data_IF_378238912973
#
_entry.id   IF_378238912973
#
_cell.length_a   1.000
_cell.length_b   1.000
_cell.length_c   1.000
_cell.angle_alpha   90.00
_cell.angle_beta   90.00
_cell.angle_gamma   90.00
#
_symmetry.space_group_name_H-M   'P 1'
#
loop_
_entity.id
_entity.type
_entity.pdbx_description
1 polymer ?
#
# COMPACT_ATOMS: atom_id res chain seq x y z
N UNK A 1 -2.33 13.18 -41.47
CA UNK A 1 -3.36 14.25 -42.20
C UNK A 1 -4.41 14.52 -40.81
N UNK A 2 -5.12 13.76 -40.14
CA UNK A 2 -5.88 13.98 -39.42
C UNK A 2 -4.95 14.91 -37.96
N UNK A 3 -4.06 14.47 -37.63
CA UNK A 3 -3.16 15.03 -36.85
C UNK A 3 -2.59 16.33 -37.08
N UNK A 4 -2.29 16.30 -38.21
CA UNK A 4 -1.87 17.72 -39.04
C UNK A 4 -2.69 18.81 -39.48
N UNK A 5 -4.01 18.36 -39.72
CA UNK A 5 -5.67 19.34 -39.41
C UNK A 5 -5.93 19.75 -38.01
N UNK A 6 -5.78 18.86 -36.71
CA UNK A 6 -6.01 19.29 -36.00
C UNK A 6 -4.56 20.17 -34.93
N UNK A 7 -3.24 20.05 -35.47
CA UNK A 7 -2.04 20.35 -35.27
C UNK A 7 -2.51 22.13 -36.21
N UNK A 8 -3.24 22.58 -37.07
CA UNK A 8 -3.01 23.78 -37.61
C UNK A 8 -4.62 24.39 -37.43
N UNK A 9 -5.07 23.04 -36.79
CA UNK A 9 -6.95 24.20 -36.26
C UNK A 9 -6.96 24.03 -35.09
N UNK A 10 -6.42 23.27 -33.78
CA UNK A 10 -6.63 23.04 -32.34
C UNK A 10 -6.60 24.75 -31.81
N UNK A 11 -5.64 25.04 -31.79
CA UNK A 11 -5.54 26.76 -30.94
C UNK A 11 -6.87 26.92 -31.58
N UNK A 12 -7.69 27.64 -32.64
CA UNK A 12 -8.49 28.14 -33.43
C UNK A 12 -10.27 27.72 -32.41
N UNK A 13 -9.79 26.81 -32.61
CA UNK A 13 -10.98 25.35 -31.73
C UNK A 13 -11.17 25.50 -30.58
N UNK A 14 -9.91 25.66 -29.69
CA UNK A 14 -10.02 25.72 -28.14
C UNK A 14 -9.98 26.88 -28.04
N UNK A 15 -9.66 28.27 -28.87
CA UNK A 15 -10.07 29.90 -28.31
C UNK A 15 -11.50 30.37 -28.78
N UNK A 16 -12.25 29.33 -29.75
CA UNK A 16 -13.72 29.54 -29.77
C UNK A 16 -14.23 28.77 -28.59
N UNK A 17 -13.96 27.56 -28.40
CA UNK A 17 -14.82 26.72 -27.00
C UNK A 17 -14.68 27.66 -26.01
N UNK A 18 -12.97 27.90 -25.74
CA UNK A 18 -13.43 28.80 -23.97
C UNK A 18 -13.91 30.51 -24.52
N UNK A 19 -14.01 30.81 -25.60
CA UNK A 19 -14.68 32.17 -25.74
C UNK A 19 -15.99 32.25 -25.40
N UNK A 20 -16.82 30.95 -26.46
CA UNK A 20 -18.15 30.90 -25.70
C UNK A 20 -18.54 29.73 -24.40
N UNK A 21 -17.83 29.58 -23.61
CA UNK A 21 -18.09 28.80 -21.99
C UNK A 21 -17.98 30.22 -20.86
N UNK A 22 -16.69 31.19 -21.44
CA UNK A 22 -16.69 32.21 -20.74
C UNK A 22 -17.80 33.12 -21.21
N UNK A 23 -18.53 33.61 -22.13
CA UNK A 23 -19.56 34.04 -22.67
C UNK A 23 -20.62 33.79 -21.77
N UNK A 24 -20.83 32.43 -21.75
CA UNK A 24 -22.34 32.22 -20.73
C UNK A 24 -22.15 32.19 -19.11
N UNK A 25 -21.08 33.09 -18.84
CA UNK A 25 -20.68 32.81 -17.32
C UNK A 25 -21.07 34.57 -16.39
N UNK A 26 -21.99 34.87 -15.96
CA UNK A 26 -22.10 35.90 -15.52
C UNK A 26 -21.57 36.73 -14.81
N UNK A 27 -20.25 37.41 -15.69
CA UNK A 27 -19.31 38.20 -14.60
C UNK A 27 -18.70 38.50 -15.51
N UNK A 28 -18.46 40.00 -15.01
CA UNK A 28 -17.63 41.22 -15.80
C UNK A 28 -16.53 41.26 -16.71
N UNK A 29 -15.42 39.93 -16.08
CA UNK A 29 -13.92 39.87 -15.98
C UNK A 29 -14.54 38.36 -17.21
N UNK A 30 -15.38 37.64 -16.83
CA UNK A 30 -15.29 36.44 -17.50
C UNK A 30 -16.06 36.83 -19.25
N UNK A 31 -16.98 38.01 -19.37
CA UNK A 31 -17.42 38.44 -20.21
C UNK A 31 -16.21 39.23 -21.15
N UNK A 32 -15.51 39.73 -20.96
CA UNK A 32 -14.17 41.00 -21.34
C UNK A 32 -13.51 39.59 -21.94
N UNK A 33 -13.40 38.64 -21.25
CA UNK A 33 -12.26 37.45 -21.56
C UNK A 33 -12.56 37.30 -22.67
N UNK A 34 -13.95 36.52 -23.23
CA UNK A 34 -14.98 36.15 -24.00
C UNK A 34 -14.31 37.23 -25.01
N UNK A 35 -14.92 38.52 -24.93
CA UNK A 35 -14.59 39.21 -26.36
C UNK A 35 -13.57 39.24 -26.91
N UNK A 36 -12.44 39.37 -25.64
CA UNK A 36 -10.92 39.61 -26.16
C UNK A 36 -10.77 37.94 -26.84
N UNK A 37 -11.23 36.93 -26.33
CA UNK A 37 -10.91 35.61 -27.33
C UNK A 37 -11.39 35.85 -28.57
N UNK A 38 -12.71 36.23 -28.54
CA UNK A 38 -13.49 36.19 -29.73
C UNK A 38 -13.15 37.60 -30.84
N UNK A 39 -12.11 38.50 -30.75
CA UNK A 39 -10.93 39.27 -31.33
C UNK A 39 -10.01 38.16 -31.65
N UNK A 40 -9.33 37.94 -30.98
CA UNK A 40 -8.49 37.29 -31.31
C UNK A 40 -8.86 36.11 -32.54
N UNK A 41 -9.97 35.28 -32.33
CA UNK A 41 -9.88 34.62 -33.72
C UNK A 41 -10.19 35.10 -34.70
N UNK A 42 -11.17 36.04 -34.76
CA UNK A 42 -11.36 37.51 -35.64
C UNK A 42 -9.82 37.11 -36.91
N UNK A 43 -9.18 37.30 -35.53
CA UNK A 43 -7.36 38.19 -36.25
C UNK A 43 -7.02 37.12 -36.73
N UNK A 44 -6.86 35.90 -36.52
CA UNK A 44 -6.55 34.35 -36.81
C UNK A 44 -7.53 34.20 -38.42
N UNK A 45 -8.80 34.38 -38.45
CA UNK A 45 -9.20 33.98 -39.02
C UNK A 45 -9.25 34.95 -40.24
N UNK A 46 -9.00 35.88 -40.27
CA UNK A 46 -8.43 37.05 -41.03
C UNK A 46 -6.75 36.68 -41.50
N UNK A 47 -6.24 36.42 -41.06
CA UNK A 47 -5.16 36.16 -41.61
C UNK A 47 -3.69 37.13 -40.96
N UNK A 48 -4.24 37.80 -40.06
CA UNK A 48 -3.27 39.04 -39.48
C UNK A 48 -2.30 37.63 -38.66
N UNK A 49 -2.90 36.75 -38.16
CA UNK A 49 -1.76 35.73 -37.70
C UNK A 49 -1.67 34.91 -38.51
N UNK A 50 -0.51 34.60 -39.00
CA UNK A 50 -0.19 33.66 -40.10
C UNK A 50 -0.30 32.21 -39.61
N UNK A 51 -0.41 31.35 -40.85
CA UNK A 51 -0.77 30.23 -40.37
C UNK A 51 0.70 29.07 -39.70
N UNK A 52 1.83 29.36 -39.99
CA UNK A 52 3.29 29.41 -39.42
C UNK A 52 3.56 29.95 -38.73
N UNK A 53 2.88 30.59 -37.66
CA UNK A 53 2.73 31.32 -36.68
C UNK A 53 2.59 30.34 -35.49
N UNK A 54 0.95 29.74 -36.01
CA UNK A 54 0.02 29.38 -35.14
C UNK A 54 0.70 27.60 -34.97
N UNK A 55 1.19 27.47 -36.31
CA UNK A 55 2.20 25.73 -36.42
C UNK A 55 2.91 25.73 -35.40
N UNK A 56 3.95 26.77 -35.23
CA UNK A 56 4.90 27.02 -34.65
C UNK A 56 4.44 26.66 -33.07
N UNK A 57 3.33 28.11 -32.15
CA UNK A 57 2.60 27.75 -31.08
C UNK A 57 2.34 26.60 -30.81
N UNK A 58 1.84 25.80 -31.68
CA UNK A 58 1.66 24.32 -31.35
C UNK A 58 2.62 23.47 -31.04
N UNK A 59 3.71 23.43 -32.00
CA UNK A 59 4.96 22.48 -31.34
C UNK A 59 5.63 23.26 -30.15
N UNK A 60 5.53 24.25 -29.69
CA UNK A 60 6.47 24.48 -28.92
C UNK A 60 5.03 24.42 -27.51
N UNK A 61 3.88 24.62 -27.53
CA UNK A 61 2.81 23.29 -27.14
C UNK A 61 2.61 22.09 -26.70
N UNK A 62 3.39 21.43 -27.82
CA UNK A 62 3.18 19.80 -27.53
C UNK A 62 4.62 19.58 -27.07
N UNK A 63 5.29 20.05 -27.70
CA UNK A 63 7.08 20.60 -26.38
C UNK A 63 7.29 20.61 -24.98
N UNK A 64 6.60 21.27 -24.65
CA UNK A 64 6.23 21.72 -23.42
C UNK A 64 5.20 21.05 -22.65
N UNK A 65 4.07 20.49 -23.31
CA UNK A 65 2.94 19.24 -22.87
C UNK A 65 3.94 18.05 -22.63
N UNK A 66 4.92 17.39 -23.43
CA UNK A 66 5.53 16.64 -23.08
C UNK A 66 6.76 16.67 -22.05
N UNK A 67 7.41 17.94 -21.80
CA UNK A 67 8.14 18.50 -20.98
C UNK A 67 7.94 18.06 -19.35
N UNK A 68 6.22 18.71 -19.31
CA UNK A 68 5.63 18.45 -18.18
C UNK A 68 5.26 17.15 -17.84
N UNK A 69 4.84 16.40 -18.95
CA UNK A 69 4.79 14.95 -18.43
C UNK A 69 5.47 14.08 -18.01
N UNK A 70 6.68 14.28 -18.68
CA UNK A 70 8.34 14.08 -18.04
C UNK A 70 8.49 14.10 -16.61
N UNK A 71 8.74 15.38 -16.48
CA UNK A 71 8.66 15.86 -14.82
C UNK A 71 7.32 15.24 -14.08
N UNK A 72 6.42 15.25 -14.26
CA UNK A 72 5.26 14.37 -13.79
C UNK A 72 5.68 12.60 -13.47
N UNK A 73 6.13 12.61 -14.42
CA UNK A 73 6.41 11.11 -14.34
C UNK A 73 7.92 11.01 -13.36
N UNK A 74 8.90 11.48 -13.61
CA UNK A 74 9.88 11.51 -12.48
C UNK A 74 9.34 12.13 -11.12
N UNK A 75 8.43 12.87 -11.11
CA UNK A 75 7.93 13.39 -9.82
C UNK A 75 7.03 11.98 -9.18
N UNK A 76 6.67 11.42 -9.19
CA UNK A 76 5.54 10.33 -9.26
C UNK A 76 6.56 8.92 -9.07
N UNK A 77 7.17 9.11 -9.81
CA UNK A 77 8.95 7.96 -9.38
C UNK A 77 9.48 8.02 -8.29
N UNK A 78 9.80 9.42 -7.92
CA UNK A 78 10.66 9.53 -6.91
C UNK A 78 9.68 9.53 -5.36
N UNK A 79 8.66 10.18 -5.88
CA UNK A 79 7.48 9.57 -4.26
C UNK A 79 7.03 8.45 -4.50
N UNK A 80 7.37 7.86 -5.18
CA UNK A 80 7.15 6.28 -5.32
C UNK A 80 8.66 5.25 -4.82
N UNK A 81 9.53 5.74 -5.24
CA UNK A 81 10.49 5.50 -4.48
C UNK A 81 10.79 5.74 -2.97
N UNK A 82 10.11 6.94 -2.46
CA UNK A 82 10.39 7.32 -0.75
C UNK A 82 9.49 6.85 -0.33
N UNK A 83 8.36 6.54 -0.97
CA UNK A 83 7.34 5.99 -0.14
C UNK A 83 7.76 4.19 0.38
N UNK A 84 8.34 3.59 -1.04
CA UNK A 84 8.82 2.21 -0.80
C UNK A 84 9.74 2.36 -0.11
N UNK A 85 10.88 2.99 0.48
CA UNK A 85 12.15 3.22 1.41
C UNK A 85 11.50 3.31 2.71
N UNK A 86 10.38 4.27 2.73
CA UNK A 86 9.86 4.62 4.07
C UNK A 86 8.99 3.28 4.85
N UNK A 87 8.48 2.52 4.17
CA UNK A 87 7.52 1.15 4.01
C UNK A 87 8.83 -0.02 4.10
N UNK A 88 9.96 0.06 3.85
CA UNK A 88 10.87 -0.70 3.75
C UNK A 88 11.57 -0.78 5.02
N UNK A 89 11.67 0.84 5.24
CA UNK A 89 12.72 1.11 6.26
C UNK A 89 12.51 0.19 7.96
N UNK A 90 13.08 -0.26 8.03
CA UNK A 90 13.63 -1.49 9.29
C UNK A 90 14.13 -0.84 10.66
N UNK A 91 12.71 0.24 10.63
CA UNK A 91 13.57 0.33 11.83
C UNK A 91 13.18 -0.10 13.42
N UNK A 92 14.61 -0.01 13.90
CA UNK A 92 14.46 -0.73 15.26
C UNK A 92 13.48 -0.34 16.35
N UNK A 93 13.27 1.03 16.72
CA UNK A 93 12.47 1.91 17.50
C UNK A 93 10.81 1.23 17.11
N UNK A 94 10.33 1.19 15.75
CA UNK A 94 9.53 1.00 15.69
C UNK A 94 8.86 -0.50 15.85
N UNK A 95 9.92 -1.51 15.38
CA UNK A 95 9.81 -3.04 16.00
C UNK A 95 9.72 -3.23 17.11
N UNK A 96 10.34 -2.55 17.98
CA UNK A 96 10.64 -2.59 19.43
C UNK A 96 9.36 -2.02 20.62
N UNK A 97 8.48 -0.68 20.20
CA UNK A 97 7.87 0.13 20.55
C UNK A 97 6.50 -1.14 21.12
N UNK A 98 5.87 -1.34 19.72
CA UNK A 98 4.89 -2.65 19.25
C UNK A 98 4.76 -3.83 20.70
N UNK A 99 6.18 -4.79 20.85
CA UNK A 99 6.04 -5.28 21.52
C UNK A 99 6.36 -5.01 23.41
N UNK A 100 7.12 -3.70 23.06
CA UNK A 100 7.26 -3.16 24.57
C UNK A 100 5.89 -2.90 25.14
N UNK A 101 5.00 -1.96 24.04
CA UNK A 101 3.57 -2.19 24.80
C UNK A 101 2.94 -2.84 25.27
N UNK A 102 2.92 -4.10 24.68
CA UNK A 102 2.10 -5.91 25.37
C UNK A 102 2.77 -6.08 26.14
N UNK A 103 4.05 -5.74 26.58
CA UNK A 103 4.82 -6.20 28.01
C UNK A 103 4.61 -5.45 29.08
N UNK A 104 4.50 -4.16 29.12
CA UNK A 104 4.38 -3.07 29.73
C UNK A 104 2.89 -3.07 30.42
N UNK A 105 1.55 -3.59 29.33
CA UNK A 105 0.33 -4.29 29.85
C UNK A 105 0.16 -5.25 30.44
N UNK A 106 0.82 -6.26 30.36
CA UNK A 106 1.01 -7.52 30.99
C UNK A 106 1.18 -7.55 32.15
N UNK A 107 2.68 -6.53 32.50
CA UNK A 107 3.44 -6.18 33.70
C UNK A 107 2.18 -5.53 35.07
N UNK A 108 1.23 -4.54 34.34
CA UNK A 108 0.61 -3.81 34.84
C UNK A 108 -0.61 -4.22 34.93
N UNK A 109 -1.17 -5.44 34.54
CA UNK A 109 -2.54 -6.23 34.57
C UNK A 109 -1.93 -7.38 36.00
N UNK A 110 -0.68 -7.72 35.63
CA UNK A 110 -0.15 -8.67 36.98
C UNK A 110 0.14 -8.06 38.13
N UNK A 111 0.74 -6.67 38.24
CA UNK A 111 0.13 -5.81 39.44
C UNK A 111 -0.85 -5.60 40.07
N UNK A 112 -1.87 -5.12 38.79
CA UNK A 112 -3.29 -4.94 39.43
C UNK A 112 -3.70 -6.14 40.21
N UNK A 113 -4.01 -7.52 39.53
CA UNK A 113 -4.24 -9.23 40.20
C UNK A 113 -3.77 -9.13 41.24
N UNK A 114 -2.64 -9.09 41.45
CA UNK A 114 -1.60 -9.62 42.60
C UNK A 114 -2.11 -8.40 44.02
N UNK A 115 -2.36 -6.97 43.55
CA UNK A 115 -3.04 -6.44 44.38
C UNK A 115 -4.64 -6.34 44.89
N UNK A 116 -5.12 -6.80 44.00
CA UNK A 116 -6.39 -7.37 44.29
C UNK A 116 -6.26 -8.42 45.54
N UNK A 117 -5.82 -9.61 44.73
CA UNK A 117 -4.95 -10.74 45.41
C UNK A 117 -4.87 -10.88 47.07
N UNK A 118 -4.00 -9.86 46.99
CA UNK A 118 -3.45 -9.15 48.38
C UNK A 118 -4.45 -8.36 49.01
N UNK A 119 -5.54 -7.63 48.80
CA UNK A 119 -7.04 -7.32 49.76
C UNK A 119 -7.28 -8.44 49.83
N UNK A 120 -7.65 -9.30 49.20
CA UNK A 120 -9.05 -10.14 49.01
C UNK A 120 -8.34 -11.61 49.74
N UNK A 121 -6.92 -11.03 50.43
CA UNK A 121 -6.91 -12.29 51.59
C UNK A 121 -6.30 -11.65 52.95
N UNK A 122 -6.13 -10.41 53.20
CA UNK A 122 -5.52 -9.47 54.34
C UNK A 122 -5.82 -8.18 54.24
N UNK A 123 -7.04 -7.88 53.66
CA UNK A 123 -7.79 -6.32 53.96
C UNK A 123 -9.26 -6.90 53.35
N UNK A 124 -9.67 -8.11 53.42
CA UNK A 124 -11.07 -8.44 53.00
C UNK A 124 -12.33 -7.14 53.16
N UNK A 125 -12.16 -6.69 54.01
CA UNK A 125 -13.10 -5.20 54.57
C UNK A 125 -13.14 -4.73 53.71
N UNK A 126 -12.21 -4.34 53.05
CA UNK A 126 -12.15 -3.19 51.66
C UNK A 126 -11.77 -3.59 50.35
N UNK A 127 -12.54 -4.78 50.54
CA UNK A 127 -12.82 -6.01 49.13
C UNK A 127 -13.83 -5.08 48.27
N UNK A 128 -15.09 -4.80 49.04
CA UNK A 128 -15.94 -4.29 48.45
C UNK A 128 -15.31 -3.23 47.24
N UNK A 129 -15.03 -2.21 48.07
CA UNK A 129 -14.48 -0.69 48.14
C UNK A 129 -13.86 -0.94 46.59
N UNK A 130 -12.64 -1.51 46.32
CA UNK A 130 -11.77 -2.01 45.30
C UNK A 130 -12.52 -3.02 44.48
N UNK A 131 -13.29 -3.61 44.33
CA UNK A 131 -14.39 -4.26 43.17
C UNK A 131 -14.68 -3.12 42.62
N UNK A 132 -15.85 -2.07 43.11
CA UNK A 132 -16.52 -1.08 42.43
C UNK A 132 -15.39 0.10 41.97
N UNK A 133 -13.51 0.13 42.15
CA UNK A 133 -13.01 1.10 41.92
C UNK A 133 -12.22 0.34 40.51
N UNK A 134 -12.29 -1.15 40.14
CA UNK A 134 -12.33 -1.98 39.35
C UNK A 134 -13.11 -1.82 38.31
N UNK A 135 -14.66 -1.66 38.60
CA UNK A 135 -15.74 -1.30 38.06
C UNK A 135 -15.60 -0.20 36.96
N UNK A 136 -15.56 0.91 37.77
CA UNK A 136 -14.48 2.14 37.06
C UNK A 136 -13.53 2.36 36.41
N UNK A 137 -12.49 1.20 36.56
CA UNK A 137 -11.13 1.22 35.50
C UNK A 137 -11.67 0.38 34.21
N UNK A 138 -12.38 0.15 34.15
CA UNK A 138 -13.11 -0.82 33.17
C UNK A 138 -13.31 -0.48 31.65
N UNK A 139 -13.21 0.93 31.56
CA UNK A 139 -13.68 1.80 30.43
C UNK A 139 -12.50 1.86 29.75
N UNK A 140 -10.80 2.54 30.63
CA UNK A 140 -9.56 2.56 29.84
C UNK A 140 -8.79 0.97 29.86
N UNK A 141 -9.22 -0.05 30.28
CA UNK A 141 -8.96 -1.28 30.25
C UNK A 141 -9.71 -1.65 28.82
N UNK A 142 -10.99 -1.63 28.34
CA UNK A 142 -11.45 -1.61 27.04
C UNK A 142 -10.55 -1.11 25.92
N UNK A 143 -9.95 0.12 26.28
CA UNK A 143 -9.51 1.35 24.59
C UNK A 143 -8.32 -0.05 24.61
N UNK A 144 -6.90 0.16 26.39
CA UNK A 144 -5.90 -0.59 26.03
C UNK A 144 -6.30 -1.94 25.28
N UNK A 145 -7.23 -2.94 25.60
CA UNK A 145 -6.62 -4.14 25.15
C UNK A 145 -7.60 -4.55 23.45
N UNK A 146 -8.27 -3.43 23.50
CA UNK A 146 -8.16 -3.28 21.66
C UNK A 146 -7.26 -2.75 20.97
N UNK A 147 -6.62 -1.92 21.54
CA UNK A 147 -5.19 -1.72 20.75
C UNK A 147 -4.45 -2.82 20.73
N UNK A 148 -4.44 -3.38 21.82
CA UNK A 148 -3.78 -4.59 21.74
C UNK A 148 -3.91 -5.35 20.90
N UNK A 149 -5.22 -5.80 20.73
CA UNK A 149 -6.01 -7.07 19.73
C UNK A 149 -5.71 -6.29 18.44
N UNK A 150 -5.98 -4.93 18.09
CA UNK A 150 -5.63 -4.80 16.63
C UNK A 150 -4.18 -5.23 16.11
N UNK A 151 -3.12 -4.52 17.35
CA UNK A 151 -1.99 -5.10 17.45
C UNK A 151 -1.84 -6.42 16.82
N UNK A 152 -2.17 -7.60 17.59
CA UNK A 152 -2.01 -9.21 17.48
C UNK A 152 -2.09 -9.32 16.33
N UNK A 153 -3.29 -8.53 15.74
CA UNK A 153 -3.90 -9.01 14.52
C UNK A 153 -3.27 -8.55 12.98
N UNK A 154 -2.75 -7.06 13.33
CA UNK A 154 -1.87 -6.84 12.33
C UNK A 154 -0.78 -7.85 12.46
N UNK A 155 0.31 -8.00 12.96
CA UNK A 155 1.29 -8.45 13.32
C UNK A 155 1.23 -10.21 12.85
N UNK A 156 -0.31 -10.43 12.98
CA UNK A 156 -0.66 -12.42 12.77
C UNK A 156 -0.62 -12.01 11.55
N UNK A 157 -1.01 -11.19 10.51
CA UNK A 157 -1.18 -11.06 9.32
C UNK A 157 0.21 -10.61 8.29
N UNK A 158 1.23 -9.69 8.72
CA UNK A 158 2.14 -9.64 8.17
C UNK A 158 3.15 -11.04 8.07
N UNK A 159 2.98 -12.17 9.69
CA UNK A 159 3.69 -13.43 9.39
C UNK A 159 3.06 -13.99 8.40
N UNK A 160 1.15 -13.76 8.16
CA UNK A 160 1.43 -14.78 6.96
C UNK A 160 2.01 -14.22 5.87
N UNK A 161 2.37 -12.95 5.14
CA UNK A 161 2.55 -12.98 3.91
C UNK A 161 4.40 -13.21 3.88
N UNK A 162 4.51 -13.26 4.91
CA UNK A 162 6.55 -13.57 4.66
C UNK A 162 6.63 -14.99 4.60
N UNK A 163 5.50 -16.27 5.35
CA UNK A 163 5.77 -17.32 4.71
C UNK A 163 5.86 -17.57 3.45
N UNK A 164 7.14 -18.73 2.85
CA UNK A 164 7.37 -18.93 1.57
C UNK A 164 5.66 -20.29 1.73
N UNK A 165 5.09 -20.41 -0.12
CA UNK A 165 4.42 -21.02 0.16
C UNK A 165 4.99 -22.80 0.69
N UNK A 166 3.85 -23.17 1.33
CA UNK A 166 4.01 -24.37 2.18
C UNK A 166 4.48 -25.49 0.82
N UNK A 167 5.81 -25.76 1.26
CA UNK A 167 6.20 -26.90 0.23
C UNK A 167 5.28 -28.05 0.75
N UNK A 168 4.68 -28.61 -0.42
CA UNK A 168 3.88 -29.37 -0.45
C UNK A 168 4.72 -31.17 0.14
N UNK A 169 4.88 -31.21 0.78
CA UNK A 169 6.04 -31.96 1.70
C UNK A 169 5.21 -33.53 0.52
N UNK A 170 5.99 -33.82 -0.17
CA UNK A 170 5.61 -35.37 -0.89
C UNK A 170 4.87 -35.76 0.00
N UNK A 171 4.09 -36.87 0.16
CA UNK A 171 4.11 -37.85 0.73
C UNK A 171 5.29 -39.02 1.12
N UNK A 172 5.89 -39.12 2.16
CA UNK A 172 7.23 -39.92 2.78
C UNK A 172 6.91 -41.32 2.16
N UNK A 173 8.15 -41.71 1.12
CA UNK A 173 8.07 -43.05 0.95
C UNK A 173 7.29 -43.85 1.69
N UNK A 174 6.84 -44.99 1.61
CA UNK A 174 5.44 -45.96 2.21
C UNK A 174 6.83 -47.06 2.38
N UNK A 175 7.44 -47.16 3.57
CA UNK A 175 8.29 -48.53 3.76
C UNK A 175 7.63 -49.56 3.67
N UNK A 176 8.22 -49.81 2.37
CA UNK A 176 7.94 -51.37 1.64
C UNK A 176 8.18 -52.57 3.06
N UNK A 177 7.20 -53.05 3.61
CA UNK A 177 7.28 -54.09 4.39
C UNK A 177 7.78 -55.03 3.54
N UNK A 178 9.35 -55.20 3.15
CA UNK A 178 9.63 -56.64 2.46
C UNK A 178 9.55 -57.78 3.65
N UNK A 179 7.90 -58.39 3.51
CA UNK A 179 7.97 -59.24 4.26
C UNK A 179 7.57 -60.68 3.26
N UNK A 180 8.68 -61.60 3.46
CA UNK A 180 8.22 -62.84 2.67
C UNK A 180 9.26 -63.02 1.43
N UNK A 181 10.69 -63.85 1.93
CA UNK A 181 11.46 -64.44 1.24
C UNK A 181 11.42 -65.66 1.62
N UNK A 182 10.80 -66.91 1.14
CA UNK A 182 10.51 -68.11 1.44
C UNK A 182 12.08 -68.93 1.39
N UNK A 183 12.82 -69.83 1.80
CA UNK A 183 13.87 -70.27 1.56
C UNK A 183 14.02 -71.21 0.31
N UNK A 184 14.76 -71.10 -1.01
CA UNK A 184 14.32 -71.70 -1.73
C UNK A 184 16.53 -72.25 -1.67
N UNK A 185 16.28 -74.17 -1.38
CA UNK A 185 17.27 -74.42 -1.42
C UNK A 185 18.48 -74.86 -1.69
N UNK A 186 19.70 -74.90 -1.21
CA UNK A 186 20.88 -74.80 -1.63
C UNK A 186 21.13 -76.01 -3.10
N UNK A 187 22.17 -75.04 -4.08
CA UNK A 187 22.97 -76.08 -4.91
C UNK A 187 24.20 -75.49 -5.03
N UNK A 188 25.36 -76.20 -4.17
CA UNK A 188 26.44 -75.62 -4.51
C UNK A 188 27.08 -75.93 -5.77
N UNK A 189 28.08 -74.77 -6.51
CA UNK A 189 28.62 -75.27 -7.45
C UNK A 189 30.14 -74.10 -7.17
N UNK A 190 30.60 -75.33 -6.81
CA UNK A 190 32.96 -75.23 -6.42
C UNK A 190 33.02 -74.22 -7.87
N UNK A 191 34.11 -72.94 -7.44
CA UNK A 191 34.81 -72.67 -8.41
C UNK A 191 36.00 -73.35 -8.93
N UNK A 192 36.04 -73.90 -10.33
CA UNK A 192 36.86 -74.43 -10.89
C UNK A 192 38.45 -73.76 -10.68
N UNK A 193 39.64 -74.29 -10.36
CA UNK A 193 40.55 -73.77 -10.53
C UNK A 193 41.46 -73.92 -11.61
N UNK A 194 42.17 -73.45 -12.26
CA UNK A 194 42.95 -73.49 -13.78
C UNK A 194 44.21 -74.11 -13.28
N UNK A 195 44.30 -75.42 -13.29
CA UNK A 195 45.85 -76.05 -14.32
C UNK A 195 45.50 -77.66 -14.74
#
# INVERSE_FOLDING_TARGET
MLTTIISRLGLPLLVSVIAGALGKVDNDVAQNASKVLGNLEGAMAGGVISSEQLAEANRHAEEVARLKSQEYETILSEINQTIRAEAASSDIYVRRMRPTFGYLMAITWAAQMLGIAYIMIFETEKAPDVLDAMEALSAIWAIGLSVLGIYVYKRSEEKKVSLPPKREVAPSPEVVKTTNIKPQNATAVRPKVNE
#
